data_IF_603139913538
#
_entry.id   IF_603139913538
#
_cell.length_a   1.000
_cell.length_b   1.000
_cell.length_c   1.000
_cell.angle_alpha   90.00
_cell.angle_beta   90.00
_cell.angle_gamma   90.00
#
_symmetry.space_group_name_H-M   'P 1'
#
loop_
_entity.id
_entity.type
_entity.pdbx_description
1 polymer ?
#
# COMPACT_ATOMS: atom_id res chain seq x y z
N UNK A 1 -44.39 -0.67 64.93
CA UNK A 1 -43.08 0.88 65.66
C UNK A 1 -42.49 0.36 64.30
N UNK A 2 -42.32 0.82 63.31
CA UNK A 2 -41.50 1.41 62.47
C UNK A 2 -40.16 2.21 63.58
N UNK A 3 -39.26 1.92 63.21
CA UNK A 3 -37.83 3.00 64.24
C UNK A 3 -37.76 3.92 62.92
N UNK A 4 -37.50 5.25 63.69
CA UNK A 4 -36.43 5.99 62.32
C UNK A 4 -35.39 5.98 61.65
N UNK A 5 -34.72 5.06 62.36
CA UNK A 5 -33.32 3.86 61.65
C UNK A 5 -33.62 3.58 60.08
N UNK A 6 -34.70 2.92 59.99
CA UNK A 6 -35.29 2.30 59.05
C UNK A 6 -36.09 3.16 57.80
N UNK A 7 -36.43 4.42 58.14
CA UNK A 7 -36.51 5.73 57.34
C UNK A 7 -35.45 5.82 56.56
N UNK A 8 -34.66 6.44 57.63
CA UNK A 8 -33.46 7.14 57.12
C UNK A 8 -32.50 5.83 56.09
N UNK A 9 -32.58 4.57 56.35
CA UNK A 9 -31.51 3.69 55.60
C UNK A 9 -32.30 3.15 54.51
N UNK A 10 -33.66 3.39 54.59
CA UNK A 10 -34.20 3.43 52.76
C UNK A 10 -34.74 4.69 52.48
N UNK A 11 -34.40 5.96 52.65
CA UNK A 11 -33.81 6.71 51.85
C UNK A 11 -32.49 7.33 51.53
N UNK A 12 -31.76 6.32 51.75
CA UNK A 12 -30.13 6.59 51.72
C UNK A 12 -29.82 5.13 50.21
N UNK A 13 -30.74 4.50 50.51
CA UNK A 13 -30.13 3.21 49.07
C UNK A 13 -31.08 3.99 48.39
N UNK A 14 -32.31 4.24 48.39
CA UNK A 14 -33.23 5.11 47.15
C UNK A 14 -32.04 6.66 46.44
N UNK A 15 -31.58 6.99 47.36
CA UNK A 15 -30.50 8.21 46.68
C UNK A 15 -29.19 7.70 45.70
N UNK A 16 -28.97 6.10 46.06
CA UNK A 16 -27.80 5.43 45.71
C UNK A 16 -28.17 4.89 44.53
N UNK A 17 -29.38 4.18 44.58
CA UNK A 17 -30.35 3.60 43.53
C UNK A 17 -30.46 4.80 42.55
N UNK A 18 -30.82 5.69 42.39
CA UNK A 18 -31.11 6.90 41.81
C UNK A 18 -29.64 7.45 41.14
N UNK A 19 -28.60 7.76 41.73
CA UNK A 19 -27.78 7.60 41.26
C UNK A 19 -26.90 7.33 40.31
N UNK A 20 -27.05 5.77 41.13
CA UNK A 20 -26.32 4.80 40.31
C UNK A 20 -27.24 4.55 38.69
N UNK A 21 -28.27 5.01 38.66
CA UNK A 21 -29.08 4.92 37.44
C UNK A 21 -28.56 5.72 36.29
N UNK A 22 -28.27 6.67 36.76
CA UNK A 22 -28.02 8.31 36.26
C UNK A 22 -26.71 8.12 36.07
N UNK A 23 -25.81 7.70 36.93
CA UNK A 23 -24.34 7.53 35.80
C UNK A 23 -24.51 6.11 34.80
N UNK A 24 -25.68 4.98 34.76
CA UNK A 24 -25.73 4.08 33.73
C UNK A 24 -26.34 5.00 32.49
N UNK A 25 -27.17 6.07 32.88
CA UNK A 25 -28.03 6.71 31.91
C UNK A 25 -26.74 7.85 30.91
N UNK A 26 -26.03 8.33 31.82
CA UNK A 26 -25.07 9.15 31.27
C UNK A 26 -23.94 7.99 30.63
N UNK A 27 -23.16 6.97 30.76
CA UNK A 27 -22.60 5.95 30.41
C UNK A 27 -23.12 5.55 28.83
N UNK A 28 -24.55 5.25 29.11
CA UNK A 28 -25.28 4.94 27.90
C UNK A 28 -24.91 6.05 26.78
N UNK A 29 -24.98 7.22 27.29
CA UNK A 29 -25.32 8.29 26.18
C UNK A 29 -23.73 8.32 25.60
N UNK A 30 -23.18 8.58 26.56
CA UNK A 30 -21.55 8.56 25.71
C UNK A 30 -21.39 7.43 24.83
N UNK A 31 -21.35 6.80 24.92
CA UNK A 31 -21.17 5.13 24.15
C UNK A 31 -22.00 5.33 22.86
N UNK A 32 -22.85 5.85 22.74
CA UNK A 32 -24.10 6.21 21.82
C UNK A 32 -23.19 7.28 20.99
N UNK A 33 -23.21 8.21 21.49
CA UNK A 33 -22.61 9.38 21.44
C UNK A 33 -20.86 9.38 20.20
N UNK A 34 -20.07 8.47 20.82
CA UNK A 34 -18.74 7.72 20.78
C UNK A 34 -19.38 6.56 19.38
N UNK A 35 -20.34 5.87 19.09
CA UNK A 35 -20.52 4.92 17.68
C UNK A 35 -21.03 5.95 16.90
N UNK A 36 -22.24 7.06 17.33
CA UNK A 36 -22.83 8.30 15.87
C UNK A 36 -21.60 9.07 15.48
N UNK A 37 -20.58 9.17 16.10
CA UNK A 37 -19.10 9.97 16.06
C UNK A 37 -18.28 8.84 15.10
N UNK A 38 -17.81 7.86 15.78
CA UNK A 38 -17.68 6.81 14.33
C UNK A 38 -18.00 6.55 13.39
N UNK A 39 -19.47 6.26 13.25
CA UNK A 39 -20.17 6.31 12.31
C UNK A 39 -20.30 7.09 11.23
N UNK A 40 -20.51 8.42 11.51
CA UNK A 40 -20.36 10.07 11.01
C UNK A 40 -19.05 9.95 10.40
N UNK A 41 -17.82 9.79 11.33
CA UNK A 41 -16.41 9.54 10.35
C UNK A 41 -16.20 8.74 9.19
N UNK A 42 -17.01 7.32 9.49
CA UNK A 42 -17.05 6.26 8.19
C UNK A 42 -17.40 6.85 7.22
N UNK A 43 -18.52 7.00 7.40
CA UNK A 43 -19.45 7.65 6.65
C UNK A 43 -19.10 8.92 5.41
N UNK A 44 -18.27 9.95 6.79
CA UNK A 44 -17.74 11.20 5.86
C UNK A 44 -16.60 10.72 5.12
N UNK A 45 -15.72 9.91 5.27
CA UNK A 45 -14.49 9.12 4.24
C UNK A 45 -14.97 8.63 3.67
N UNK A 46 -16.06 7.99 3.62
CA UNK A 46 -16.83 6.91 2.37
C UNK A 46 -17.64 7.92 1.66
N UNK A 47 -17.83 8.76 1.85
CA UNK A 47 -18.35 10.00 1.03
C UNK A 47 -17.52 10.63 0.57
N UNK A 48 -16.32 10.71 0.91
CA UNK A 48 -15.08 11.26 0.43
C UNK A 48 -14.39 10.79 -0.95
N UNK A 49 -14.58 9.59 -0.58
CA UNK A 49 -14.15 8.37 -1.41
C UNK A 49 -15.14 8.16 -2.60
N UNK A 50 -16.09 8.31 -2.20
CA UNK A 50 -17.12 8.18 -3.33
C UNK A 50 -17.33 9.19 -4.05
N UNK A 51 -16.79 10.24 -3.93
CA UNK A 51 -16.66 11.74 -4.26
C UNK A 51 -15.89 11.97 -5.06
N UNK A 52 -14.55 11.52 -5.26
CA UNK A 52 -13.88 11.50 -5.17
C UNK A 52 -13.69 10.32 -6.64
N UNK A 53 -14.42 9.07 -6.75
CA UNK A 53 -14.46 8.52 -7.79
C UNK A 53 -15.72 8.82 -8.69
N UNK A 54 -16.64 9.48 -8.03
CA UNK A 54 -18.05 10.07 -8.88
C UNK A 54 -17.44 11.59 -10.09
N UNK A 55 -16.23 12.29 -9.40
CA UNK A 55 -16.20 13.28 -9.83
C UNK A 55 -14.74 13.30 -11.30
N UNK A 56 -13.92 11.53 -10.45
CA UNK A 56 -13.26 11.23 -11.61
C UNK A 56 -14.39 10.22 -12.97
N UNK A 57 -15.36 9.70 -12.54
CA UNK A 57 -16.81 9.40 -13.31
C UNK A 57 -17.16 10.51 -14.45
N UNK A 58 -17.52 11.73 -14.10
CA UNK A 58 -18.67 12.84 -14.65
C UNK A 58 -17.55 13.66 -15.66
N UNK A 59 -16.18 13.53 -14.79
CA UNK A 59 -15.06 14.15 -15.56
C UNK A 59 -14.42 13.66 -17.53
N UNK A 60 -14.93 12.41 -17.33
CA UNK A 60 -14.47 11.51 -18.25
C UNK A 60 -15.08 11.43 -19.65
N UNK A 61 -16.52 12.20 -19.32
CA UNK A 61 -17.35 12.00 -20.57
C UNK A 61 -17.16 13.41 -21.12
N UNK A 62 -16.01 14.24 -20.96
CA UNK A 62 -16.00 15.92 -21.30
C UNK A 62 -14.95 15.84 -21.87
N UNK A 63 -14.48 15.14 -22.35
CA UNK A 63 -12.67 15.38 -22.82
C UNK A 63 -12.31 14.00 -23.54
N UNK A 64 -13.01 13.71 -24.53
CA UNK A 64 -12.39 11.88 -25.04
C UNK A 64 -11.34 12.65 -26.28
N UNK A 65 -10.93 13.57 -26.39
CA UNK A 65 -9.75 13.90 -27.28
C UNK A 65 -8.53 15.17 -27.39
N UNK A 66 -8.55 14.79 -26.03
CA UNK A 66 -6.88 16.07 -25.80
C UNK A 66 -6.10 15.36 -24.97
N UNK A 67 -5.43 14.32 -25.35
CA UNK A 67 -4.15 13.60 -24.63
C UNK A 67 -4.38 12.01 -24.46
N UNK A 68 -4.24 11.00 -25.89
CA UNK A 68 -3.96 9.60 -25.44
C UNK A 68 -3.01 9.61 -25.18
N UNK A 69 -2.99 9.04 -23.97
CA UNK A 69 -1.84 8.57 -23.09
C UNK A 69 -1.25 7.26 -23.92
N UNK A 70 -0.13 7.20 -24.54
CA UNK A 70 0.26 6.02 -25.34
C UNK A 70 0.38 4.62 -24.05
N UNK A 71 -1.38 3.95 -23.94
CA UNK A 71 -1.47 2.83 -23.02
C UNK A 71 -0.55 1.84 -23.45
N UNK A 72 0.57 1.44 -23.09
CA UNK A 72 1.26 0.31 -23.15
C UNK A 72 0.80 -1.22 -22.61
N UNK A 73 0.48 -1.74 -24.03
CA UNK A 73 0.40 -2.83 -23.45
C UNK A 73 0.41 -4.40 -23.10
N UNK A 74 -0.04 -4.81 -22.35
CA UNK A 74 0.90 -6.52 -21.59
C UNK A 74 1.16 -7.14 -23.02
N UNK A 75 2.24 -7.64 -22.97
CA UNK A 75 3.50 -8.65 -23.60
C UNK A 75 3.90 -9.64 -22.49
N UNK A 76 3.17 -10.76 -22.60
CA UNK A 76 3.96 -11.87 -21.73
C UNK A 76 5.36 -12.38 -22.18
N UNK A 77 5.47 -11.97 -23.21
CA UNK A 77 6.73 -12.74 -23.90
C UNK A 77 8.04 -11.10 -24.15
N UNK A 78 7.65 -9.78 -23.25
CA UNK A 78 8.49 -9.02 -22.95
C UNK A 78 9.47 -9.19 -21.90
N UNK A 79 10.65 -8.74 -21.99
CA UNK A 79 11.53 -8.85 -21.10
C UNK A 79 11.48 -8.63 -19.77
N UNK A 80 11.80 -9.14 -18.69
CA UNK A 80 11.45 -9.01 -17.40
C UNK A 80 12.74 -8.20 -16.90
N UNK A 81 13.52 -7.88 -15.82
CA UNK A 81 14.36 -7.50 -15.23
C UNK A 81 14.99 -8.75 -14.15
N UNK A 82 16.06 -9.00 -13.84
CA UNK A 82 17.19 -10.38 -13.95
C UNK A 82 16.38 -10.54 -12.55
N UNK A 83 16.08 -11.67 -12.19
CA UNK A 83 15.32 -12.43 -11.14
C UNK A 83 13.93 -11.89 -10.55
N UNK A 84 13.24 -11.09 -11.47
CA UNK A 84 12.02 -11.09 -11.51
C UNK A 84 11.18 -12.33 -11.72
N UNK A 85 9.98 -12.56 -11.22
CA UNK A 85 9.29 -13.60 -11.47
C UNK A 85 8.23 -13.58 -12.50
N UNK A 86 8.62 -14.86 -14.01
CA UNK A 86 8.36 -14.47 -15.12
C UNK A 86 6.68 -15.09 -15.12
N UNK A 87 6.29 -14.64 -15.90
CA UNK A 87 4.63 -15.26 -16.57
C UNK A 87 3.80 -16.56 -15.70
N UNK A 88 4.89 -17.49 -15.80
CA UNK A 88 4.72 -19.05 -15.50
C UNK A 88 4.34 -18.96 -13.79
N UNK A 89 4.79 -17.52 -13.15
CA UNK A 89 4.86 -17.98 -11.79
C UNK A 89 3.59 -17.50 -11.16
N UNK A 90 3.22 -18.18 -9.57
CA UNK A 90 2.29 -17.82 -8.87
C UNK A 90 2.06 -16.97 -8.82
N UNK A 91 3.46 -16.03 -8.73
CA UNK A 91 3.71 -14.66 -8.32
C UNK A 91 3.78 -13.45 -9.26
N UNK A 92 3.30 -14.23 -10.80
CA UNK A 92 4.14 -13.70 -11.78
C UNK A 92 4.47 -12.02 -12.07
N UNK A 93 5.71 -11.70 -12.85
CA UNK A 93 6.08 -10.07 -12.37
C UNK A 93 6.29 -9.61 -11.33
N UNK A 94 6.41 -10.58 -10.17
CA UNK A 94 6.58 -9.93 -9.08
C UNK A 94 8.12 -9.66 -8.51
N UNK A 95 8.61 -8.74 -7.79
CA UNK A 95 10.03 -8.77 -7.40
C UNK A 95 10.21 -9.66 -5.80
N UNK A 96 10.99 -10.88 -6.11
CA UNK A 96 11.26 -11.41 -4.51
C UNK A 96 12.62 -10.61 -4.16
N UNK A 97 12.61 -10.35 -2.81
CA UNK A 97 13.46 -9.79 -1.96
C UNK A 97 13.65 -10.83 -0.90
N UNK A 98 14.73 -10.95 -0.34
CA UNK A 98 15.58 -10.94 1.02
C UNK A 98 15.77 -12.53 1.24
N UNK A 99 16.28 -13.27 1.75
CA UNK A 99 16.99 -14.29 2.34
C UNK A 99 16.31 -15.58 2.68
N UNK A 100 14.79 -15.40 3.10
CA UNK A 100 14.26 -16.60 3.35
C UNK A 100 14.26 -17.65 2.76
N UNK A 101 14.08 -19.04 2.83
CA UNK A 101 13.95 -20.44 2.22
C UNK A 101 12.57 -20.54 1.99
N UNK A 102 12.50 -21.73 0.68
CA UNK A 102 11.02 -21.83 0.54
C UNK A 102 10.01 -21.96 1.86
N UNK A 103 10.21 -22.51 2.67
CA UNK A 103 9.23 -23.27 4.12
C UNK A 103 8.68 -21.57 5.16
N UNK A 104 9.28 -20.71 4.52
CA UNK A 104 8.93 -18.87 5.22
C UNK A 104 7.64 -18.58 4.80
N UNK A 105 7.48 -18.18 5.63
CA UNK A 105 5.71 -17.63 4.84
C UNK A 105 6.42 -16.03 4.08
N UNK A 106 5.15 -16.51 3.06
CA UNK A 106 5.51 -14.81 1.71
C UNK A 106 4.22 -14.06 2.05
N UNK A 107 5.28 -13.25 2.06
CA UNK A 107 4.56 -11.72 2.31
C UNK A 107 4.40 -10.90 0.75
N UNK A 108 2.98 -11.20 -0.10
CA UNK A 108 2.57 -10.58 -1.22
C UNK A 108 2.31 -8.65 -0.86
N UNK A 109 3.26 -7.87 -1.33
CA UNK A 109 2.78 -6.95 -1.31
C UNK A 109 2.52 -5.62 -2.81
N UNK A 110 1.00 -5.64 -3.12
CA UNK A 110 1.02 -4.21 -4.09
C UNK A 110 1.13 -3.40 -4.10
N UNK A 111 2.27 -2.49 -4.65
CA UNK A 111 2.24 -1.14 -4.44
C UNK A 111 2.19 -0.37 -5.74
N UNK A 112 1.94 1.18 -5.70
CA UNK A 112 1.87 2.13 -6.89
C UNK A 112 2.32 2.96 -6.43
N UNK A 113 3.80 3.68 -7.15
CA UNK A 113 4.72 4.40 -7.06
C UNK A 113 3.97 5.72 -6.87
N UNK A 114 3.34 5.93 -7.18
CA UNK A 114 2.41 7.23 -7.31
C UNK A 114 1.54 7.39 -5.98
N UNK A 115 1.07 6.17 -5.57
CA UNK A 115 0.26 6.16 -4.58
C UNK A 115 0.71 6.53 -3.03
N UNK A 116 -0.32 7.66 -2.69
CA UNK A 116 0.60 8.47 -1.34
C UNK A 116 0.11 7.60 -0.18
N UNK A 117 -0.84 6.63 0.10
CA UNK A 117 -1.00 5.70 0.79
C UNK A 117 0.18 4.77 0.51
N UNK A 118 0.99 4.25 -0.58
CA UNK A 118 1.87 3.13 -0.08
C UNK A 118 3.37 4.38 0.46
N UNK A 119 3.75 5.30 -0.62
CA UNK A 119 4.31 6.10 0.34
C UNK A 119 4.06 6.25 1.63
N UNK A 120 3.53 6.44 2.38
CA UNK A 120 2.53 6.21 3.78
C UNK A 120 3.21 5.03 4.70
N UNK A 121 2.50 3.72 3.81
CA UNK A 121 3.38 2.46 4.59
C UNK A 121 4.68 1.77 4.35
N UNK A 122 5.52 2.75 2.97
CA UNK A 122 7.12 2.62 3.26
C UNK A 122 7.89 3.76 4.47
N UNK A 123 7.11 4.89 4.53
CA UNK A 123 7.63 5.48 5.70
C UNK A 123 7.44 5.43 7.10
N UNK A 124 6.41 4.29 7.11
CA UNK A 124 6.00 4.25 8.73
C UNK A 124 6.77 2.52 8.31
N UNK A 125 6.60 1.64 8.04
CA UNK A 125 7.60 -0.05 8.33
C UNK A 125 7.58 0.02 6.68
N UNK A 126 8.36 0.51 5.53
CA UNK A 126 9.40 0.06 4.59
C UNK A 126 10.36 -0.90 5.31
N UNK A 127 11.44 -0.27 6.31
CA UNK A 127 12.07 -0.42 7.06
C UNK A 127 11.74 -2.33 7.58
N UNK A 128 10.98 -2.65 8.10
CA UNK A 128 10.76 -3.46 9.05
C UNK A 128 10.03 -4.66 8.01
N UNK A 129 9.57 -3.97 6.78
CA UNK A 129 8.88 -5.25 5.90
C UNK A 129 10.61 -5.63 5.03
N UNK A 130 11.17 -4.73 5.21
CA UNK A 130 12.52 -5.58 4.42
C UNK A 130 13.70 -6.08 5.45
N UNK A 131 13.52 -5.83 6.80
CA UNK A 131 14.17 -6.26 7.78
C UNK A 131 13.89 -7.97 7.80
N UNK A 132 12.41 -8.15 7.50
CA UNK A 132 11.57 -9.48 7.73
C UNK A 132 12.48 -10.56 6.81
N UNK A 133 12.68 -9.79 5.68
CA UNK A 133 13.19 -10.35 4.32
C UNK A 133 14.21 -10.78 4.49
N UNK A 134 15.12 -9.75 4.87
CA UNK A 134 16.76 -9.99 5.00
C UNK A 134 17.27 -10.53 6.47
N UNK A 135 16.18 -10.49 7.14
CA UNK A 135 16.39 -11.99 8.47
C UNK A 135 15.75 -13.22 7.94
N UNK A 136 14.67 -13.67 6.87
CA UNK A 136 14.77 -14.82 6.30
C UNK A 136 13.74 -15.40 7.08
N UNK A 137 12.94 -13.85 7.92
CA UNK A 137 11.53 -14.26 8.71
C UNK A 137 10.13 -14.28 7.79
N UNK A 138 10.15 -13.99 6.25
CA UNK A 138 9.56 -13.67 5.09
C UNK A 138 10.12 -13.79 4.19
N UNK A 139 9.57 -14.44 2.90
CA UNK A 139 10.27 -14.35 1.73
C UNK A 139 8.91 -13.12 1.41
N UNK A 140 9.28 -12.04 0.68
CA UNK A 140 8.81 -10.99 0.38
C UNK A 140 8.39 -10.97 -0.94
N UNK A 141 7.62 -10.50 -1.52
CA UNK A 141 6.94 -10.86 -2.86
C UNK A 141 6.72 -9.05 -3.56
N UNK A 142 7.67 -7.70 -3.76
CA UNK A 142 6.85 -6.73 -4.16
C UNK A 142 6.29 -6.83 -5.71
N UNK A 143 5.05 -6.63 -5.75
CA UNK A 143 4.06 -6.73 -6.63
C UNK A 143 3.63 -5.11 -7.18
N UNK A 144 4.67 -4.02 -7.96
CA UNK A 144 4.72 -3.04 -9.11
C UNK A 144 2.85 -3.07 -9.59
N UNK A 145 2.10 -2.14 -9.38
CA UNK A 145 1.53 -1.70 -10.58
C UNK A 145 1.42 -0.45 -10.75
N UNK A 146 1.27 0.24 -12.16
CA UNK A 146 0.41 1.31 -12.37
C UNK A 146 -0.97 1.68 -12.47
N UNK A 147 -1.45 1.45 -11.63
CA UNK A 147 -3.06 1.49 -11.90
C UNK A 147 -3.35 2.74 -11.64
N UNK A 148 -3.10 3.59 -11.03
CA UNK A 148 -3.24 4.89 -11.33
C UNK A 148 -3.12 5.71 -12.20
N UNK A 149 -1.84 5.70 -13.09
CA UNK A 149 -1.47 6.04 -14.38
C UNK A 149 -2.88 6.35 -15.52
N UNK A 150 -3.72 5.38 -15.31
CA UNK A 150 -5.41 5.18 -15.66
C UNK A 150 -6.10 6.31 -15.31
N UNK A 151 -6.17 6.51 -14.09
CA UNK A 151 -7.17 7.33 -13.22
C UNK A 151 -6.63 8.75 -13.14
N UNK A 152 -5.51 8.62 -13.05
CA UNK A 152 -4.75 10.19 -13.44
C UNK A 152 -4.08 11.12 -14.70
N UNK A 153 -4.25 9.94 -15.45
CA UNK A 153 -4.53 10.54 -17.44
C UNK A 153 -2.81 10.85 -17.36
N UNK A 154 -2.03 9.97 -16.79
CA UNK A 154 0.06 10.07 -17.34
C UNK A 154 0.15 8.70 -17.25
N UNK A 155 1.28 8.73 -17.16
CA UNK A 155 2.13 7.54 -17.44
C UNK A 155 3.54 7.09 -16.13
N UNK A 156 3.29 7.89 -15.23
CA UNK A 156 3.79 8.31 -13.98
C UNK A 156 4.66 6.84 -13.35
N UNK A 157 3.41 5.85 -12.96
CA UNK A 157 3.17 4.54 -12.48
C UNK A 157 4.39 3.82 -13.36
N UNK A 158 4.02 3.87 -14.53
CA UNK A 158 4.30 2.85 -15.26
C UNK A 158 6.12 2.50 -15.83
N UNK A 159 6.14 4.53 -15.55
CA UNK A 159 7.91 4.95 -16.04
C UNK A 159 8.76 4.47 -14.59
N UNK A 160 7.93 4.97 -13.39
CA UNK A 160 8.82 4.63 -12.07
C UNK A 160 9.22 3.35 -12.02
N UNK A 161 8.22 1.94 -12.07
CA UNK A 161 8.36 1.14 -12.42
C UNK A 161 9.34 0.17 -13.38
N UNK A 162 9.43 0.59 -14.75
CA UNK A 162 10.23 0.45 -15.67
C UNK A 162 11.69 0.95 -15.28
N UNK A 163 12.11 2.10 -14.74
CA UNK A 163 13.10 2.89 -14.18
C UNK A 163 13.83 1.85 -12.83
N UNK A 164 12.58 1.36 -12.08
CA UNK A 164 12.87 0.55 -11.01
C UNK A 164 13.81 -0.95 -11.64
N UNK A 165 12.84 -1.42 -12.81
CA UNK A 165 13.59 -2.50 -13.50
C UNK A 165 15.24 -2.13 -13.55
N UNK A 166 15.26 -1.68 -14.33
CA UNK A 166 16.89 -1.23 -14.93
C UNK A 166 17.54 -1.00 -13.58
N UNK A 167 17.21 -0.45 -12.45
CA UNK A 167 17.60 -0.69 -11.43
C UNK A 167 17.92 -2.19 -10.55
N UNK A 168 16.99 -2.59 -10.25
CA UNK A 168 17.12 -4.13 -10.11
C UNK A 168 18.37 -5.17 -10.84
N UNK A 169 18.46 -4.69 -12.29
CA UNK A 169 19.59 -5.37 -13.09
C UNK A 169 20.82 -4.69 -12.64
N UNK A 170 21.13 -3.57 -12.32
CA UNK A 170 21.92 -2.84 -11.74
C UNK A 170 22.65 -3.62 -10.00
N UNK A 171 21.37 -4.14 -9.50
CA UNK A 171 22.10 -4.70 -8.16
C UNK A 171 21.39 -3.80 -7.26
N UNK A 172 20.20 -2.81 -7.48
CA UNK A 172 19.96 -1.49 -6.63
C UNK A 172 18.35 -2.13 -6.43
N UNK A 173 17.47 -3.10 -6.05
CA UNK A 173 16.43 -3.32 -5.90
C UNK A 173 15.93 -2.42 -5.29
N UNK A 174 16.04 -2.74 -3.71
CA UNK A 174 15.66 -2.09 -2.63
C UNK A 174 15.85 -0.70 -2.43
N UNK A 175 17.59 -0.69 -2.20
CA UNK A 175 17.82 1.49 -2.20
C UNK A 175 16.86 2.06 -3.10
N UNK A 176 16.92 1.58 -4.68
CA UNK A 176 15.93 2.36 -5.89
C UNK A 176 14.50 2.63 -5.37
N UNK A 177 14.03 1.79 -4.87
CA UNK A 177 12.80 1.30 -4.39
C UNK A 177 12.17 2.04 -3.58
N UNK A 178 12.97 2.11 -1.93
CA UNK A 178 12.91 3.22 -1.45
C UNK A 178 13.26 4.57 -1.36
N UNK A 179 13.99 4.61 -2.24
CA UNK A 179 14.59 6.31 -2.71
C UNK A 179 13.12 6.74 -3.81
N UNK A 180 12.69 5.99 -4.61
CA UNK A 180 11.82 6.56 -5.06
C UNK A 180 10.30 7.19 -4.89
N UNK A 181 9.98 6.00 -3.85
CA UNK A 181 9.32 6.47 -2.68
C UNK A 181 9.66 7.60 -1.77
N UNK A 182 10.53 7.85 -0.99
CA UNK A 182 11.30 8.91 -0.68
C UNK A 182 11.58 10.67 -0.96
N UNK A 183 11.06 10.34 -2.62
CA UNK A 183 11.27 11.33 -3.37
C UNK A 183 10.07 11.36 -4.34
N UNK A 184 8.54 10.71 -3.44
CA UNK A 184 7.41 11.05 -4.19
C UNK A 184 7.42 12.75 -4.30
N UNK A 185 6.71 12.94 -5.55
CA UNK A 185 6.20 14.06 -5.13
C UNK A 185 5.02 14.28 -4.39
N UNK A 186 4.58 15.71 -4.28
CA UNK A 186 3.59 16.10 -2.98
C UNK A 186 2.34 16.32 -3.51
N UNK A 187 2.14 16.37 -4.64
CA UNK A 187 0.51 16.38 -5.48
C UNK A 187 0.72 15.15 -6.50
N UNK A 188 -0.73 14.25 -5.76
CA UNK A 188 -0.75 12.90 -6.92
C UNK A 188 -1.07 13.22 -8.08
N UNK A 189 -0.16 12.19 -8.94
CA UNK A 189 -0.44 12.62 -10.59
C UNK A 189 0.80 13.46 -11.35
N UNK A 190 1.82 14.20 -10.47
CA UNK A 190 2.99 15.08 -11.09
C UNK A 190 3.60 13.79 -11.44
N UNK A 191 3.97 12.99 -10.39
CA UNK A 191 4.92 11.76 -11.05
C UNK A 191 6.57 12.50 -11.70
N UNK A 192 7.07 11.41 -12.35
CA UNK A 192 8.65 11.81 -12.52
C UNK A 192 8.78 11.72 -14.17
N UNK A 193 9.66 12.81 -14.13
CA UNK A 193 10.40 12.60 -15.27
C UNK A 193 11.62 11.39 -15.47
N UNK A 194 12.10 10.92 -16.74
CA UNK A 194 13.14 9.99 -16.82
C UNK A 194 14.69 10.61 -15.66
N UNK A 195 14.76 12.46 -16.68
CA UNK A 195 15.79 13.32 -15.24
C UNK A 195 15.98 12.83 -13.84
N UNK A 196 14.47 13.18 -13.70
CA UNK A 196 14.36 12.88 -12.15
C UNK A 196 14.77 11.54 -11.83
N UNK A 197 14.34 10.60 -12.39
CA UNK A 197 14.79 9.08 -12.30
C UNK A 197 15.75 8.78 -12.11
N UNK A 198 16.61 9.31 -13.02
CA UNK A 198 17.94 8.90 -12.80
C UNK A 198 18.40 9.66 -11.79
N UNK A 199 18.29 11.15 -11.58
CA UNK A 199 18.96 11.67 -10.19
C UNK A 199 18.56 10.88 -9.14
N UNK A 200 17.69 10.27 -8.84
CA UNK A 200 17.26 9.09 -7.92
C UNK A 200 18.29 8.34 -7.84
N UNK A 201 18.53 7.73 -9.16
CA UNK A 201 19.78 6.43 -8.90
C UNK A 201 20.76 7.15 -8.50
N UNK A 202 21.29 7.80 -8.84
CA UNK A 202 22.66 9.18 -8.66
C UNK A 202 22.32 9.17 -7.35
N UNK A 203 21.64 9.93 -6.84
CA UNK A 203 21.02 9.57 -5.07
C UNK A 203 21.60 9.02 -3.76
N UNK A 204 21.51 7.74 -4.67
CA UNK A 204 21.41 6.54 -4.09
C UNK A 204 22.99 5.51 -4.13
N UNK A 205 23.82 6.81 -4.69
CA UNK A 205 24.72 6.63 -5.10
C UNK A 205 25.40 5.72 -6.66
N UNK A 206 24.60 5.50 -7.52
CA UNK A 206 25.09 4.98 -8.83
C UNK A 206 25.42 6.07 -9.38
N UNK A 207 26.92 5.38 -10.03
CA UNK A 207 27.87 6.33 -10.90
C UNK A 207 28.58 5.40 -11.80
N UNK A 208 29.19 6.16 -12.70
CA UNK A 208 30.06 5.71 -13.85
C UNK A 208 29.51 4.83 -14.76
N UNK A 209 29.99 3.38 -14.91
CA UNK A 209 29.40 2.81 -15.85
C UNK A 209 28.27 2.19 -15.75
N UNK A 210 27.34 1.92 -14.23
CA UNK A 210 26.50 1.56 -14.01
C UNK A 210 25.74 2.48 -14.10
N UNK A 211 25.47 3.82 -13.49
CA UNK A 211 24.36 5.18 -13.98
C UNK A 211 24.15 5.14 -15.41
N UNK A 212 25.70 4.72 -16.15
CA UNK A 212 25.45 5.00 -17.53
C UNK A 212 24.16 3.84 -18.44
N UNK A 213 24.99 2.65 -17.64
CA UNK A 213 23.64 1.84 -18.05
C UNK A 213 22.37 1.31 -17.73
N UNK A 214 22.22 2.50 -16.59
CA UNK A 214 20.75 2.61 -15.45
C UNK A 214 20.31 3.52 -16.87
N UNK A 215 20.76 4.68 -16.79
CA UNK A 215 20.19 5.58 -17.61
C UNK A 215 19.67 5.32 -19.38
N UNK A 216 20.79 4.68 -19.88
CA UNK A 216 20.20 4.27 -21.12
C UNK A 216 18.73 2.56 -20.75
N UNK A 217 18.87 2.67 -20.07
CA UNK A 217 17.51 1.27 -20.13
C UNK A 217 16.49 1.97 -19.75
N UNK A 218 16.58 3.54 -19.15
CA UNK A 218 15.79 4.21 -19.00
C UNK A 218 14.89 5.05 -19.91
N UNK A 219 16.34 5.43 -20.98
CA UNK A 219 15.84 6.11 -22.08
C UNK A 219 15.07 5.15 -23.09
N UNK A 220 15.78 3.96 -23.20
CA UNK A 220 15.03 2.74 -23.95
C UNK A 220 13.86 2.12 -23.56
N UNK A 221 13.33 2.44 -22.72
CA UNK A 221 11.77 2.45 -21.75
C UNK A 221 11.82 0.57 -21.49
N UNK A 222 12.97 0.04 -21.70
CA UNK A 222 13.30 -1.58 -21.41
C UNK A 222 12.08 -2.08 -20.61
N UNK A 223 11.67 -1.95 -19.33
CA UNK A 223 10.71 -2.64 -18.87
C UNK A 223 9.45 -2.27 -18.26
N UNK A 224 8.91 -1.33 -19.41
CA UNK A 224 7.62 -0.47 -19.34
C UNK A 224 6.48 -1.18 -19.96
N UNK A 225 7.23 -2.32 -20.54
CA UNK A 225 5.72 -3.78 -20.96
C UNK A 225 6.03 -4.40 -19.65
N UNK A 226 7.21 -4.77 -18.75
CA UNK A 226 7.08 -5.55 -17.54
C UNK A 226 6.29 -4.70 -16.55
N UNK A 227 6.20 -3.83 -16.53
CA UNK A 227 5.48 -2.87 -15.34
C UNK A 227 3.97 -3.01 -16.09
N UNK A 228 3.52 -2.97 -17.38
CA UNK A 228 1.96 -2.97 -18.12
C UNK A 228 1.44 -4.64 -17.68
N UNK A 229 2.53 -5.67 -17.78
CA UNK A 229 2.17 -6.62 -17.44
C UNK A 229 1.81 -7.15 -16.18
N UNK A 230 2.71 -6.62 -15.16
CA UNK A 230 2.47 -6.86 -13.89
C UNK A 230 0.88 -6.22 -12.93
N UNK A 231 0.85 -4.86 -14.14
CA UNK A 231 -0.29 -3.72 -13.83
C UNK A 231 -1.82 -4.79 -14.15
N UNK A 232 -1.56 -5.55 -15.74
CA UNK A 232 -2.50 -6.60 -15.89
C UNK A 232 -3.02 -7.83 -15.01
N UNK A 233 -1.79 -8.20 -14.51
CA UNK A 233 -2.33 -9.20 -13.29
C UNK A 233 -2.45 -8.65 -11.97
N UNK A 234 -2.46 -7.07 -11.59
CA UNK A 234 -3.34 -6.65 -10.62
C UNK A 234 -4.70 -6.42 -11.00
N UNK A 235 -5.12 -6.32 -11.78
CA UNK A 235 -6.52 -6.75 -12.53
C UNK A 235 -7.20 -7.75 -12.40
N UNK A 236 -6.20 -8.79 -12.71
CA UNK A 236 -6.65 -10.03 -13.29
C UNK A 236 -6.98 -11.19 -11.56
N UNK A 237 -6.54 -10.35 -11.04
CA UNK A 237 -6.48 -10.73 -9.43
C UNK A 237 -7.95 -10.15 -9.02
N UNK A 238 -8.02 -9.19 -9.34
CA UNK A 238 -9.29 -8.57 -8.88
C UNK A 238 -8.93 -7.59 -7.20
N UNK A 239 -7.96 -7.22 -7.48
CA UNK A 239 -7.01 -5.78 -6.29
C UNK A 239 -7.87 -5.09 -6.85
N UNK A 240 -8.21 -4.33 -5.83
CA UNK A 240 -8.80 -2.50 -5.83
C UNK A 240 -8.55 -1.65 -5.38
N UNK A 241 -6.83 -2.02 -5.37
CA UNK A 241 -6.68 -0.34 -4.58
C UNK A 241 -5.22 -0.74 -3.86
N UNK A 242 -4.20 0.12 -3.75
CA UNK A 242 -3.05 -0.30 -2.82
C UNK A 242 -2.94 0.88 -1.67
N UNK A 243 -1.87 0.45 -0.78
CA UNK A 243 -1.34 -0.62 -0.51
C UNK A 243 -2.29 -2.14 -0.17
N UNK A 244 -1.85 -3.18 -0.68
CA UNK A 244 -2.57 -4.27 -0.39
C UNK A 244 -1.72 -5.44 -0.44
N UNK A 245 -2.03 -6.36 1.03
CA UNK A 245 -0.96 -7.60 1.11
C UNK A 245 -1.86 -8.44 1.33
N UNK A 246 -1.00 -9.65 1.10
CA UNK A 246 -1.27 -10.77 1.46
C UNK A 246 -0.49 -11.99 1.94
N UNK A 247 -0.61 -12.71 3.19
CA UNK A 247 0.60 -13.60 3.83
C UNK A 247 -0.16 -14.84 3.39
N UNK A 248 0.62 -16.02 2.41
CA UNK A 248 0.54 -17.42 2.04
C UNK A 248 -0.70 -17.04 1.47
N UNK A 249 -1.27 -15.60 0.58
CA UNK A 249 -2.80 -16.04 -0.04
C UNK A 249 -3.91 -15.22 0.36
N UNK A 250 -3.62 -14.80 1.85
CA UNK A 250 -4.60 -14.57 2.85
C UNK A 250 -4.32 -12.92 2.96
N UNK A 251 -5.44 -11.62 2.44
CA UNK A 251 -5.29 -10.96 2.94
C UNK A 251 -4.97 -9.86 4.46
N UNK A 252 -4.56 -9.80 4.25
CA UNK A 252 -3.92 -9.04 5.65
C UNK A 252 -4.22 -7.21 5.75
N UNK A 253 -4.83 -6.68 6.81
CA UNK A 253 -5.11 -5.10 7.44
C UNK A 253 -3.99 -4.32 6.71
N UNK A 254 -4.17 -3.42 5.89
CA UNK A 254 -2.79 -2.40 5.70
C UNK A 254 -2.38 -1.85 6.85
N UNK A 255 -3.40 -1.68 7.96
CA UNK A 255 -2.47 -0.90 9.17
C UNK A 255 -1.70 -1.94 9.61
N UNK A 256 -2.28 -3.33 10.12
CA UNK A 256 -0.71 -4.58 10.11
C UNK A 256 0.46 -4.70 9.18
N UNK A 257 0.04 -4.42 7.96
CA UNK A 257 1.63 -3.53 7.30
C UNK A 257 2.26 -2.25 7.73
N UNK A 258 1.33 -1.42 7.98
CA UNK A 258 2.22 0.04 8.59
C UNK A 258 2.41 0.03 10.02
N UNK A 259 2.46 -1.34 10.71
CA UNK A 259 2.94 -1.44 12.17
C UNK A 259 3.82 -2.73 12.14
N UNK A 260 5.38 -2.40 12.26
CA UNK A 260 6.08 -3.53 12.53
C UNK A 260 5.61 -4.86 13.50
N UNK A 261 5.43 -4.60 14.63
CA UNK A 261 4.95 -5.60 15.79
C UNK A 261 3.66 -6.17 15.10
N UNK A 262 2.62 -5.74 14.50
CA UNK A 262 1.58 -6.35 13.99
C UNK A 262 2.19 -7.22 12.95
N UNK A 263 2.78 -6.95 11.92
CA UNK A 263 3.17 -7.25 10.67
C UNK A 263 4.01 -8.57 10.89
N UNK A 264 4.88 -8.42 11.86
CA UNK A 264 6.10 -9.84 12.74
C UNK A 264 5.09 -11.17 13.33
N UNK A 265 3.75 -10.85 14.32
CA UNK A 265 2.88 -10.92 14.93
C UNK A 265 2.02 -12.09 13.85
N UNK A 266 1.65 -11.51 12.34
CA UNK A 266 0.98 -11.77 11.24
C UNK A 266 1.63 -13.21 10.82
N UNK A 267 3.02 -12.65 10.50
CA UNK A 267 4.22 -13.39 9.88
C UNK A 267 4.64 -14.84 10.72
N UNK A 268 4.31 -14.41 11.86
CA UNK A 268 4.71 -15.67 13.11
C UNK A 268 3.57 -16.58 12.88
N UNK A 269 2.68 -16.27 13.10
CA UNK A 269 1.41 -16.92 12.88
C UNK A 269 1.13 -18.06 11.62
N UNK A 270 1.37 -17.85 11.09
CA UNK A 270 1.72 -17.78 9.62
C UNK A 270 2.53 -19.02 9.48
N UNK A 271 3.83 -19.27 9.70
CA UNK A 271 5.10 -19.98 9.91
C UNK A 271 4.84 -20.63 10.79
N UNK A 272 3.54 -20.75 11.44
CA UNK A 272 3.07 -22.07 13.11
C UNK A 272 2.31 -23.05 12.43
N UNK A 273 1.32 -22.56 11.09
CA UNK A 273 0.43 -23.58 10.89
C UNK A 273 0.86 -24.29 9.39
#
# INVERSE_FOLDING_TARGET
MVTNGDVMAAGSRERRDRAAAARAEAQAGEKRRERTVRIIGAVAVLAVVAGIIGVAVVARNADDNANAIDVIEADPNAPVPDGVLGADSEWAYGVPYGTAGDDAPVLELWEDFQCPACGSLEEANGEGIAEAAETGIARVIWRPTAFLDRNLGNDASNRAIGAWGCAIDEGFTREYHDAVYANQPEEEGDGWSNSELVSIAEGIGMSGATLESFSACVDDETYRVWAANSTQEFYDQGVAGTPFGKIDGVEIPTQSLADQASLLAALTEAAGN
#
